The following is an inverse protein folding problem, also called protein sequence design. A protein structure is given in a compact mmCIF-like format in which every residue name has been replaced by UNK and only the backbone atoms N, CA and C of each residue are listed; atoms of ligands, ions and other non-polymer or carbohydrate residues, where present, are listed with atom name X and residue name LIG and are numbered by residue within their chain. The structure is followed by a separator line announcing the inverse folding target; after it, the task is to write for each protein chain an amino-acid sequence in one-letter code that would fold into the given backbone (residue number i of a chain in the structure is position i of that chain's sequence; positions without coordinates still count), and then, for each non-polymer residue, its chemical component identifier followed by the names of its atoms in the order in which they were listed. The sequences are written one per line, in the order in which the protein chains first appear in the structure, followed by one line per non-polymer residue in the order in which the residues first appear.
data_IF_026062569792
#
_entry.id   IF_026062569792
#
_cell.length_a   1.000
_cell.length_b   1.000
_cell.length_c   1.000
_cell.angle_alpha   90.00
_cell.angle_beta   90.00
_cell.angle_gamma   90.00
#
_symmetry.space_group_name_H-M   'P 1'
#
loop_
_entity.id
_entity.type
_entity.pdbx_description
1 polymer ?
#
# COMPACT_ATOMS: atom_id res chain seq x y z
N UNK A 1 21.65 -18.75 -4.11
CA UNK A 1 20.09 -18.06 -4.67
C UNK A 1 19.72 -18.48 -2.84
N UNK A 2 19.57 -20.17 -2.51
CA UNK A 2 19.26 -20.37 -1.26
C UNK A 2 20.07 -20.11 -0.06
N UNK A 3 21.37 -19.97 0.18
CA UNK A 3 22.57 -19.32 1.01
C UNK A 3 22.02 -18.25 0.86
N UNK A 4 22.12 -17.37 0.04
CA UNK A 4 22.06 -16.05 -0.02
C UNK A 4 20.40 -15.95 1.28
N UNK A 5 19.63 -16.07 0.53
CA UNK A 5 18.25 -16.13 1.18
C UNK A 5 18.22 -16.51 3.05
N UNK A 6 18.70 -17.71 3.23
CA UNK A 6 19.17 -18.24 4.57
C UNK A 6 20.07 -17.24 5.28
N UNK A 7 20.84 -16.69 4.81
CA UNK A 7 21.56 -15.48 5.22
C UNK A 7 21.28 -14.27 5.30
N UNK A 8 20.17 -13.71 4.78
CA UNK A 8 19.31 -13.05 5.37
C UNK A 8 17.99 -13.10 6.14
N UNK A 9 17.92 -14.29 6.17
CA UNK A 9 17.08 -15.09 7.35
C UNK A 9 17.89 -14.69 9.17
N UNK A 10 19.15 -14.74 8.86
CA UNK A 10 19.80 -14.14 10.10
C UNK A 10 19.34 -15.21 11.14
N UNK A 11 18.75 -14.69 11.90
CA UNK A 11 18.38 -15.39 13.52
C UNK A 11 16.57 -15.14 13.31
N UNK A 12 15.79 -14.96 12.32
CA UNK A 12 14.92 -14.66 12.51
C UNK A 12 13.71 -16.45 12.44
N UNK A 13 12.80 -16.58 13.21
CA UNK A 13 12.06 -17.77 12.67
C UNK A 13 11.24 -17.71 11.24
N UNK A 14 12.17 -17.92 10.62
CA UNK A 14 11.49 -18.00 9.18
C UNK A 14 12.06 -19.02 8.38
N UNK A 15 11.28 -19.43 7.33
CA UNK A 15 11.22 -20.71 6.51
C UNK A 15 11.23 -20.10 4.78
N UNK A 16 12.54 -20.81 4.64
CA UNK A 16 12.72 -20.37 2.92
C UNK A 16 11.56 -21.06 2.67
N UNK A 17 10.66 -20.48 1.31
CA UNK A 17 9.44 -21.41 0.94
C UNK A 17 10.38 -21.83 -0.23
N UNK A 18 10.10 -23.70 -0.59
CA UNK A 18 10.05 -24.59 -1.97
C UNK A 18 8.75 -24.78 -2.02
N UNK A 19 9.47 -24.68 -3.66
CA UNK A 19 7.90 -25.68 -4.41
C UNK A 19 7.29 -26.63 -4.21
N UNK A 20 8.78 -27.31 -3.53
CA UNK A 20 8.39 -29.08 -3.68
C UNK A 20 7.85 -29.19 -2.09
N UNK A 21 7.70 -28.38 -1.31
CA UNK A 21 7.12 -28.79 0.06
C UNK A 21 5.77 -28.10 0.07
N UNK A 22 5.03 -29.06 0.31
CA UNK A 22 3.17 -29.30 0.22
C UNK A 22 3.00 -28.65 1.86
N UNK A 23 2.46 -27.45 1.89
CA UNK A 23 2.06 -26.98 3.61
C UNK A 23 1.18 -27.99 4.16
N UNK A 24 -0.02 -28.31 3.26
CA UNK A 24 -1.12 -29.09 3.84
C UNK A 24 -2.33 -28.63 4.42
N UNK A 25 -2.24 -27.13 3.83
CA UNK A 25 -3.05 -26.20 4.92
C UNK A 25 -3.73 -25.60 3.59
N UNK A 26 -5.20 -25.30 3.84
CA UNK A 26 -5.93 -24.72 2.50
C UNK A 26 -5.74 -23.05 2.65
N UNK A 27 -5.19 -22.63 1.13
CA UNK A 27 -4.70 -21.75 0.73
C UNK A 27 -5.47 -20.38 1.37
N UNK A 28 -5.29 -19.91 1.64
CA UNK A 28 -5.35 -18.49 2.76
C UNK A 28 -5.36 -17.68 1.50
N UNK A 29 -6.37 -16.72 1.35
CA UNK A 29 -6.68 -16.20 0.59
C UNK A 29 -5.44 -14.23 1.29
N UNK A 30 -4.33 -14.06 0.25
CA UNK A 30 -3.99 -12.82 1.14
C UNK A 30 -4.77 -11.67 0.71
N UNK A 31 -4.38 -11.12 2.05
CA UNK A 31 -5.48 -10.26 2.62
C UNK A 31 -5.12 -8.48 1.28
N UNK A 32 -3.94 -8.42 0.43
CA UNK A 32 -3.75 -7.47 -0.26
C UNK A 32 -3.96 -7.98 -1.99
N UNK A 33 -5.15 -9.21 -2.03
CA UNK A 33 -5.34 -9.63 -3.28
C UNK A 33 -6.67 -8.38 -3.95
N UNK A 34 -5.55 -7.91 -5.10
CA UNK A 34 -6.95 -7.38 -5.60
C UNK A 34 -7.89 -7.59 -6.44
N UNK A 35 -6.99 -8.83 -7.57
CA UNK A 35 -7.97 -9.24 -8.88
C UNK A 35 -7.01 -10.87 -8.60
N UNK A 36 -8.10 -11.70 -8.56
CA UNK A 36 -8.10 -13.34 -8.35
C UNK A 36 -8.84 -13.57 -10.12
N UNK A 37 -8.19 -13.69 -11.18
CA UNK A 37 -8.55 -14.97 -12.49
C UNK A 37 -7.83 -15.62 -12.33
N UNK A 38 -8.39 -16.59 -13.27
CA UNK A 38 -7.81 -17.89 -13.70
C UNK A 38 -6.23 -17.66 -14.81
N UNK A 39 -6.26 -16.72 -15.16
CA UNK A 39 -5.16 -15.97 -16.21
C UNK A 39 -3.94 -15.21 -15.07
N UNK A 40 -4.51 -14.64 -14.03
CA UNK A 40 -3.52 -14.33 -13.31
C UNK A 40 -4.12 -13.37 -12.02
N UNK A 41 -3.17 -13.16 -11.04
CA UNK A 41 -3.51 -12.80 -10.13
C UNK A 41 -2.67 -11.39 -9.76
N UNK A 42 -3.75 -10.41 -9.20
CA UNK A 42 -3.41 -9.10 -8.93
C UNK A 42 -2.91 -8.80 -7.68
N UNK A 43 -1.68 -8.40 -7.04
CA UNK A 43 -1.65 -8.19 -5.72
C UNK A 43 -1.58 -6.27 -5.60
N UNK A 44 -2.24 -5.54 -4.67
CA UNK A 44 -2.05 -4.16 -4.38
C UNK A 44 -0.81 -3.72 -3.99
N UNK A 45 0.02 -3.02 -4.01
CA UNK A 45 0.54 -2.00 -3.94
C UNK A 45 0.70 -1.54 -2.58
N UNK A 46 1.48 -1.38 -1.63
CA UNK A 46 1.38 -0.91 0.12
C UNK A 46 1.22 0.31 -0.33
N UNK A 47 1.96 1.34 -1.34
CA UNK A 47 1.64 2.37 -1.61
C UNK A 47 0.17 3.12 -1.85
N UNK A 48 -0.57 2.20 -2.46
CA UNK A 48 -1.91 2.31 -2.37
C UNK A 48 -2.57 3.29 -1.18
N UNK A 49 -1.87 2.59 0.13
CA UNK A 49 -2.83 2.51 1.42
C UNK A 49 -2.25 4.22 1.58
N UNK A 50 -1.13 4.68 1.45
CA UNK A 50 -0.97 6.89 1.50
C UNK A 50 -1.77 7.18 0.90
N UNK A 51 -2.77 6.52 -0.50
CA UNK A 51 -3.03 7.48 -0.66
C UNK A 51 -4.58 7.84 0.02
N UNK A 52 -5.05 9.09 0.19
CA UNK A 52 -5.99 9.74 1.10
C UNK A 52 -5.58 10.08 2.25
N UNK A 53 -4.05 9.83 2.50
CA UNK A 53 -3.85 10.30 3.82
C UNK A 53 -3.12 11.90 4.21
N UNK A 54 -3.10 12.45 3.16
CA UNK A 54 -2.58 14.05 3.31
C UNK A 54 -4.04 14.81 3.14
N UNK A 55 -4.88 14.31 1.92
CA UNK A 55 -6.57 14.93 1.69
C UNK A 55 -6.90 14.43 3.07
N UNK A 56 -6.58 13.86 3.91
CA UNK A 56 -7.44 13.17 5.11
C UNK A 56 -6.56 14.17 6.19
N UNK A 57 -5.63 14.26 6.50
CA UNK A 57 -4.79 15.62 7.49
C UNK A 57 -5.42 16.90 6.90
N UNK A 58 -4.80 17.49 5.88
CA UNK A 58 -5.10 18.93 5.35
C UNK A 58 -6.31 18.74 5.01
N UNK A 59 -6.93 18.67 4.50
CA UNK A 59 -8.75 18.46 4.44
C UNK A 59 -9.71 18.84 5.68
N UNK A 60 -9.28 17.51 6.37
CA UNK A 60 -9.72 17.00 7.67
C UNK A 60 -9.80 18.73 8.75
N UNK A 61 -8.10 18.28 9.59
CA UNK A 61 -7.86 19.15 10.23
C UNK A 61 -8.16 20.90 9.66
N UNK A 62 -7.39 21.36 8.93
CA UNK A 62 -7.29 22.75 8.50
C UNK A 62 -8.78 22.73 7.30
N UNK A 63 -9.08 22.02 6.83
CA UNK A 63 -10.18 22.24 5.74
C UNK A 63 -11.60 22.24 6.96
N UNK A 64 -11.80 21.86 8.06
CA UNK A 64 -13.11 21.79 8.82
C UNK A 64 -12.70 22.72 9.84
N UNK A 65 -11.41 23.07 10.20
CA UNK A 65 -11.15 24.38 11.11
C UNK A 65 -11.77 26.04 10.18
N UNK A 66 -11.52 25.78 9.14
CA UNK A 66 -11.80 26.73 7.86
C UNK A 66 -13.63 26.72 7.71
N UNK A 67 -13.63 25.86 7.70
CA UNK A 67 -15.18 25.59 7.53
C UNK A 67 -16.25 26.19 8.88
N UNK A 68 -15.57 25.94 9.84
CA UNK A 68 -16.30 26.13 11.61
C UNK A 68 -16.12 27.52 11.65
N UNK A 69 -14.68 28.50 11.07
CA UNK A 69 -14.58 29.49 10.80
C UNK A 69 -15.67 30.19 10.03
N UNK A 70 -16.00 29.94 8.81
CA UNK A 70 -16.93 30.78 7.78
C UNK A 70 -18.17 30.56 8.52
N UNK A 71 -18.36 29.07 8.90
CA UNK A 71 -19.98 29.51 9.65
C UNK A 71 -20.18 30.50 10.95
N UNK A 72 -19.20 30.01 11.69
CA UNK A 72 -19.17 31.30 12.86
C UNK A 72 -18.99 33.06 12.29
N UNK A 73 -18.55 33.53 11.24
CA UNK A 73 -18.91 34.58 10.29
C UNK A 73 -19.98 34.83 10.17
N UNK A 74 -20.83 33.92 9.15
CA UNK A 74 -21.60 33.68 8.56
C UNK A 74 -23.04 34.55 9.71
N UNK A 75 -23.09 33.67 10.93
CA UNK A 75 -23.93 33.56 11.92
C UNK A 75 -24.05 35.06 12.23
N UNK A 76 -22.30 36.04 12.42
CA UNK A 76 -22.24 37.49 12.72
C UNK A 76 -22.30 38.00 11.89
N UNK A 77 -23.08 37.62 10.49
CA UNK A 77 -23.35 38.53 9.65
C UNK A 77 -22.19 39.16 8.63
N UNK A 78 -21.02 39.03 9.08
CA UNK A 78 -20.00 39.27 8.13
C UNK A 78 -19.67 38.14 7.05
N UNK A 79 -20.54 38.42 5.80
CA UNK A 79 -20.09 37.81 4.61
C UNK A 79 -18.55 37.34 3.75
N UNK A 80 -17.97 38.98 4.40
CA UNK A 80 -16.16 39.10 3.86
C UNK A 80 -15.51 37.89 4.54
N UNK A 81 -15.55 38.21 5.64
CA UNK A 81 -14.90 37.12 6.25
C UNK A 81 -15.37 35.83 6.08
N UNK A 82 -16.42 35.18 6.11
CA UNK A 82 -17.18 34.09 5.82
C UNK A 82 -16.56 33.44 4.42
N UNK A 83 -16.45 34.07 3.64
CA UNK A 83 -16.02 33.62 2.15
C UNK A 83 -14.34 33.51 2.24
N UNK A 84 -14.06 34.68 3.01
CA UNK A 84 -12.52 33.85 2.97
C UNK A 84 -12.30 32.58 4.04
N UNK A 85 -12.87 32.18 4.97
CA UNK A 85 -12.91 30.97 5.45
C UNK A 85 -13.42 29.78 4.88
N UNK A 86 -14.27 30.10 3.75
CA UNK A 86 -14.80 29.26 3.08
C UNK A 86 -13.72 28.94 2.42
N UNK A 87 -13.22 30.10 1.17
CA UNK A 87 -12.25 29.49 0.35
C UNK A 87 -11.00 29.02 0.48
N UNK A 88 -10.53 29.10 2.14
CA UNK A 88 -9.41 28.78 3.27
C UNK A 88 -9.88 26.97 2.67
N UNK A 89 -10.48 26.83 3.30
CA UNK A 89 -11.01 25.27 4.01
C UNK A 89 -11.09 24.60 2.55
N UNK A 90 -11.64 25.19 1.12
CA UNK A 90 -11.41 24.76 0.11
C UNK A 90 -10.69 24.28 -0.56
N UNK A 91 -9.43 25.16 -0.30
CA UNK A 91 -8.12 25.39 -1.04
C UNK A 91 -7.38 24.58 -0.19
N UNK A 92 -7.66 23.88 1.47
CA UNK A 92 -6.88 23.17 1.93
C UNK A 92 -7.60 21.53 1.66
N UNK A 93 -8.63 21.64 0.94
CA UNK A 93 -9.00 20.27 0.50
C UNK A 93 -8.69 19.60 -0.85
N UNK A 94 -9.24 20.74 -1.45
CA UNK A 94 -8.81 20.88 -3.02
C UNK A 94 -7.25 20.06 -4.12
N UNK A 95 -6.32 20.97 -3.18
CA UNK A 95 -5.17 21.17 -3.35
C UNK A 95 -4.35 19.70 -3.21
N UNK A 96 -4.11 19.11 -1.79
CA UNK A 96 -3.68 17.94 -1.97
C UNK A 96 -4.94 17.07 -2.44
N UNK A 97 -5.98 16.58 -2.83
CA UNK A 97 -7.03 16.08 -3.46
C UNK A 97 -6.69 15.64 -5.01
N UNK A 98 -6.90 17.11 -5.51
CA UNK A 98 -6.09 17.13 -7.38
C UNK A 98 -4.52 16.44 -7.22
N UNK A 99 -3.83 16.65 -6.11
CA UNK A 99 -2.30 16.65 -6.06
C UNK A 99 -2.53 14.55 -6.15
N UNK A 100 -3.32 14.35 -5.72
CA UNK A 100 -3.44 12.98 -4.78
C UNK A 100 -4.60 12.26 -5.98
N UNK A 101 -5.23 12.60 -6.22
CA UNK A 101 -6.07 12.05 -7.64
C UNK A 101 -5.28 11.79 -8.83
N UNK A 102 -4.14 12.72 -9.37
CA UNK A 102 -3.50 13.05 -10.41
C UNK A 102 -2.16 12.39 -10.24
N UNK A 103 -1.29 11.80 -8.88
CA UNK A 103 -0.60 10.92 -8.56
C UNK A 103 -0.93 9.42 -8.85
N UNK A 104 0.58 8.86 -10.04
CA UNK A 104 0.60 7.82 -10.56
C UNK A 104 0.00 6.96 -9.59
N UNK A 105 -0.77 5.82 -9.46
CA UNK A 105 -0.80 4.64 -8.46
C UNK A 105 0.39 3.94 -8.80
N UNK A 106 1.24 3.17 -7.61
CA UNK A 106 2.04 2.38 -7.89
C UNK A 106 1.89 1.25 -8.83
N UNK A 107 2.47 0.58 -9.71
CA UNK A 107 1.67 -0.73 -10.13
C UNK A 107 1.74 -1.39 -9.32
N UNK A 108 0.53 -2.59 -9.43
CA UNK A 108 0.52 -3.87 -8.55
C UNK A 108 1.53 -4.51 -9.43
N UNK A 109 1.58 -5.10 -8.41
CA UNK A 109 2.49 -6.83 -8.55
C UNK A 109 1.50 -7.41 -9.52
N UNK A 110 1.48 -8.17 -10.84
CA UNK A 110 1.32 -9.01 -11.66
C UNK A 110 1.59 -10.60 -11.52
N UNK A 111 0.93 -11.58 -10.63
CA UNK A 111 1.53 -12.67 -11.42
C UNK A 111 0.79 -13.66 -12.58
N UNK A 112 1.00 -13.78 -13.19
CA UNK A 112 0.56 -14.93 -14.42
C UNK A 112 0.68 -16.06 -14.23
N UNK A 113 -0.65 -17.02 -14.34
CA UNK A 113 -0.70 -18.23 -14.61
C UNK A 113 -0.35 -19.41 -15.68
N UNK A 114 -0.08 -18.56 -16.74
CA UNK A 114 -0.31 -18.57 -18.25
C UNK A 114 0.97 -19.24 -18.47
N UNK A 115 1.88 -17.53 -18.18
CA UNK A 115 3.29 -18.41 -18.25
C UNK A 115 4.22 -18.36 -17.30
N UNK A 116 3.49 -18.05 -15.91
CA UNK A 116 4.54 -18.71 -14.83
C UNK A 116 5.20 -17.57 -14.60
N UNK A 117 5.13 -16.46 -14.83
CA UNK A 117 6.12 -14.93 -14.73
C UNK A 117 5.23 -14.15 -13.71
N UNK A 118 6.51 -13.47 -12.73
CA UNK A 118 6.06 -12.35 -11.86
C UNK A 118 6.61 -10.86 -12.88
N UNK A 119 5.60 -10.10 -12.73
CA UNK A 119 6.17 -8.57 -13.07
C UNK A 119 5.86 -7.85 -12.11
N UNK A 120 7.05 -6.93 -11.97
CA UNK A 120 6.79 -5.66 -11.21
C UNK A 120 7.42 -4.73 -11.58
N UNK A 121 6.87 -3.94 -10.84
CA UNK A 121 7.23 -2.30 -11.61
C UNK A 121 8.31 -1.38 -10.82
N UNK A 122 9.29 -1.48 -10.37
CA UNK A 122 9.78 -0.75 -9.38
C UNK A 122 10.93 0.38 -10.21
N UNK A 123 10.33 1.76 -9.54
CA UNK A 123 11.39 2.74 -10.00
C UNK A 123 11.38 2.90 -11.72
N UNK A 124 9.71 2.80 -12.46
CA UNK A 124 10.15 2.99 -14.01
C UNK A 124 10.45 1.83 -14.53
N UNK A 125 11.15 0.65 -13.97
CA UNK A 125 11.54 -0.80 -14.57
C UNK A 125 11.14 -1.45 -14.46
N UNK A 126 10.45 -2.69 -15.23
CA UNK A 126 9.62 -3.91 -15.22
C UNK A 126 10.63 -4.93 -14.80
N UNK A 127 11.00 -5.55 -14.00
CA UNK A 127 10.93 -6.86 -13.48
C UNK A 127 10.48 -7.95 -13.87
N UNK A 128 10.56 -8.82 -14.32
CA UNK A 128 10.25 -10.18 -14.76
C UNK A 128 10.70 -10.99 -14.07
N UNK A 129 10.72 -12.25 -13.64
CA UNK A 129 10.94 -13.72 -13.16
C UNK A 129 10.05 -14.93 -13.20
N UNK A 130 10.21 -15.91 -14.05
CA UNK A 130 9.67 -17.30 -14.00
C UNK A 130 9.72 -17.70 -12.40
N UNK A 131 8.24 -18.28 -12.47
CA UNK A 131 7.87 -18.41 -10.73
C UNK A 131 8.58 -19.99 -10.39
N UNK A 132 9.13 -20.49 -11.01
CA UNK A 132 9.39 -22.14 -10.77
C UNK A 132 10.96 -21.43 -9.96
N UNK A 133 11.68 -20.62 -10.41
CA UNK A 133 13.15 -20.03 -10.03
C UNK A 133 13.00 -19.24 -9.17
N UNK A 134 11.61 -18.58 -7.99
CA UNK A 134 11.95 -17.76 -7.34
C UNK A 134 11.82 -18.14 -5.98
N UNK A 135 12.78 -17.23 -5.92
CA UNK A 135 13.09 -17.77 -3.95
C UNK A 135 12.60 -16.60 -3.04
N UNK A 136 11.53 -17.30 -2.28
CA UNK A 136 10.71 -16.46 -1.42
C UNK A 136 11.30 -16.94 -0.20
N UNK A 137 10.61 -16.00 1.00
CA UNK A 137 11.02 -16.05 2.12
C UNK A 137 9.59 -15.47 2.68
N UNK A 138 9.39 -16.37 3.87
CA UNK A 138 8.33 -15.70 5.12
C UNK A 138 9.18 -15.45 6.76
N UNK A 139 8.95 -14.67 7.24
CA UNK A 139 9.44 -14.98 8.52
C UNK A 139 8.66 -14.10 9.59
N UNK A 140 8.58 -14.42 10.92
CA UNK A 140 7.51 -13.75 12.04
C UNK A 140 8.32 -12.46 12.31
N UNK A 141 7.44 -11.57 12.35
CA UNK A 141 8.27 -10.26 13.43
C UNK A 141 6.78 -9.50 13.81
N UNK A 142 7.49 -8.90 15.00
CA UNK A 142 6.08 -8.25 15.31
C UNK A 142 6.26 -6.71 15.35
N UNK A 143 5.69 -6.63 14.47
CA UNK A 143 5.80 -4.69 14.13
C UNK A 143 4.97 -4.03 15.08
N UNK A 144 5.18 -2.94 16.13
CA UNK A 144 4.40 -2.22 16.75
C UNK A 144 4.13 -0.77 16.21
N UNK A 145 2.97 -1.05 15.51
CA UNK A 145 2.35 0.41 14.55
C UNK A 145 1.59 1.12 15.53
N UNK A 146 1.70 2.48 15.22
CA UNK A 146 0.74 3.45 16.28
C UNK A 146 -1.01 3.43 16.04
N UNK A 147 -1.20 3.12 15.29
CA UNK A 147 -2.83 2.93 14.77
C UNK A 147 -3.40 1.30 15.10
N UNK A 148 -2.11 0.08 15.03
CA UNK A 148 -2.48 -0.82 15.46
C UNK A 148 -2.51 -1.76 16.62
N UNK A 149 -1.23 -1.27 17.33
CA UNK A 149 -0.41 -2.09 18.16
C UNK A 149 0.46 -2.80 17.66
N UNK A 150 0.66 -3.76 18.75
CA UNK A 150 1.62 -4.96 18.52
C UNK A 150 1.08 -5.98 17.45
N UNK A 151 1.63 -6.06 16.60
CA UNK A 151 0.64 -7.29 15.87
C UNK A 151 2.09 -7.98 15.24
N UNK A 152 1.42 -9.48 14.92
CA UNK A 152 2.43 -10.45 14.48
C UNK A 152 2.52 -10.54 12.82
N UNK A 153 3.64 -9.96 11.79
CA UNK A 153 2.92 -9.94 10.84
C UNK A 153 3.79 -11.08 10.27
N UNK A 154 3.48 -11.61 9.05
CA UNK A 154 4.58 -12.50 8.47
C UNK A 154 4.70 -11.94 6.69
N UNK A 155 5.90 -11.31 6.66
CA UNK A 155 5.73 -10.59 5.15
C UNK A 155 6.12 -11.88 4.57
N UNK A 156 5.41 -11.68 2.87
CA UNK A 156 6.18 -12.78 1.89
C UNK A 156 7.11 -11.19 1.09
N UNK A 157 8.60 -12.06 1.38
CA UNK A 157 9.40 -11.11 0.50
C UNK A 157 9.95 -12.44 -0.75
N UNK A 158 9.75 -11.88 -2.09
CA UNK A 158 10.02 -11.81 -3.11
C UNK A 158 10.97 -11.90 -3.89
N UNK A 159 12.34 -12.21 -3.73
CA UNK A 159 13.24 -11.95 -4.88
C UNK A 159 13.02 -12.47 -6.61
N UNK A 160 13.07 -11.19 -7.03
CA UNK A 160 12.80 -10.90 -8.37
C UNK A 160 13.99 -11.03 -9.35
N UNK A 161 14.46 -11.01 -10.22
CA UNK A 161 15.82 -11.03 -11.11
C UNK A 161 15.27 -10.42 -11.92
N UNK A 162 16.31 -9.44 -13.13
CA UNK A 162 16.17 -9.08 -13.80
C UNK A 162 16.18 -9.97 -15.42
#
# INVERSE_FOLDING_TARGET
MLASLRARLGNYNGVVLRSDNVTGLPPMMPIELDQHTDTHLVFKNGDEMAKGLMTGIMGGLCGIYGLLMALYFLVEGDHEFAGVGLSFSLGFFLVPFIWELLSPLAPPILFNRRTREVYVMHEDRLYHTPWDGIGALTYEYQMVHQNTGAMTNAPLEVLVHE
#
